data_IF_122591880212
#
_entry.id   IF_122591880212
#
_cell.length_a   1.000
_cell.length_b   1.000
_cell.length_c   1.000
_cell.angle_alpha   90.00
_cell.angle_beta   90.00
_cell.angle_gamma   90.00
#
_symmetry.space_group_name_H-M   'P 1'
#
loop_
_entity.id
_entity.type
_entity.pdbx_description
1 polymer ?
#
# COMPACT_ATOMS: atom_id res chain seq x y z
N UNK A 1 -12.97 -25.46 2.81
CA UNK A 1 -12.83 -25.01 4.32
C UNK A 1 -11.85 -23.76 4.50
N UNK A 2 -12.65 -22.33 5.13
CA UNK A 2 -11.32 -21.00 4.53
C UNK A 2 -10.54 -21.26 5.78
N UNK A 3 -9.13 -21.29 5.63
CA UNK A 3 -7.78 -21.14 5.83
C UNK A 3 -7.36 -20.57 6.63
N UNK A 4 -7.68 -18.75 6.28
CA UNK A 4 -7.27 -17.53 7.12
C UNK A 4 -6.94 -17.70 8.46
N UNK A 5 -6.04 -16.95 8.75
CA UNK A 5 -5.87 -16.69 10.63
C UNK A 5 -7.16 -15.88 11.06
N UNK A 6 -7.84 -16.70 11.78
CA UNK A 6 -8.47 -15.69 12.79
C UNK A 6 -8.60 -15.26 14.11
N UNK A 7 -8.44 -14.35 14.24
CA UNK A 7 -8.62 -13.82 15.90
C UNK A 7 -9.74 -12.85 15.96
N UNK A 8 -10.18 -13.02 17.74
CA UNK A 8 -10.87 -12.12 18.45
C UNK A 8 -10.17 -11.15 18.75
N UNK A 9 -9.17 -10.99 19.04
CA UNK A 9 -8.80 -9.41 19.57
C UNK A 9 -8.41 -8.16 19.07
N UNK A 10 -8.78 -7.09 19.43
CA UNK A 10 -8.65 -5.73 18.85
C UNK A 10 -7.56 -5.55 17.98
N UNK A 11 -7.26 -4.71 17.21
CA UNK A 11 -6.18 -4.52 16.40
C UNK A 11 -5.33 -4.06 17.51
N UNK A 12 -3.74 -4.38 17.23
CA UNK A 12 -2.70 -3.90 17.71
C UNK A 12 -2.68 -2.68 17.77
N UNK A 13 -2.62 -1.93 16.86
CA UNK A 13 -2.44 -0.54 16.33
C UNK A 13 -2.68 0.23 17.55
N UNK A 14 -3.88 0.46 18.35
CA UNK A 14 -4.84 0.92 18.72
C UNK A 14 -4.30 0.57 20.10
N UNK A 15 -3.75 -0.40 20.69
CA UNK A 15 -3.45 -0.68 21.73
C UNK A 15 -1.60 -0.26 22.24
N UNK A 16 -1.15 -0.35 20.88
CA UNK A 16 0.61 0.69 20.82
C UNK A 16 0.61 1.75 21.28
N UNK A 17 -0.47 2.57 20.07
CA UNK A 17 -0.39 3.41 20.35
C UNK A 17 -0.65 4.00 21.39
N UNK A 18 -1.24 3.87 22.34
CA UNK A 18 -1.69 4.26 23.52
C UNK A 18 -0.55 4.40 24.51
N UNK A 19 -0.02 3.19 24.80
CA UNK A 19 1.33 2.79 25.53
C UNK A 19 2.17 3.57 25.00
N UNK A 20 2.44 4.16 23.69
CA UNK A 20 3.49 4.89 23.24
C UNK A 20 3.42 6.38 23.59
N UNK A 21 2.11 6.58 23.81
CA UNK A 21 1.68 8.23 23.73
C UNK A 21 1.57 8.16 25.53
N UNK A 22 1.82 7.24 26.47
CA UNK A 22 1.70 7.44 27.20
C UNK A 22 3.06 7.42 28.34
N UNK A 23 3.74 6.33 27.44
CA UNK A 23 5.53 6.60 27.83
C UNK A 23 6.27 7.78 27.19
N UNK A 24 5.65 8.19 26.15
CA UNK A 24 6.78 8.98 25.33
C UNK A 24 5.44 10.34 24.13
N UNK A 25 4.63 11.12 25.23
CA UNK A 25 3.86 11.88 25.10
C UNK A 25 4.79 13.10 23.90
N UNK A 26 5.47 13.09 23.50
CA UNK A 26 6.28 14.04 22.53
C UNK A 26 6.05 13.76 21.57
N UNK A 27 6.15 12.04 21.09
CA UNK A 27 5.69 11.86 19.70
C UNK A 27 4.43 12.15 18.73
N UNK A 28 3.38 12.68 19.45
CA UNK A 28 2.66 13.89 18.93
C UNK A 28 2.94 15.20 18.93
N UNK A 29 4.25 15.64 18.80
CA UNK A 29 4.61 16.70 17.99
C UNK A 29 5.36 16.71 16.58
N UNK A 30 5.18 15.36 16.33
CA UNK A 30 5.81 14.65 14.96
C UNK A 30 4.35 14.47 13.72
N UNK A 31 3.16 14.75 14.74
CA UNK A 31 2.15 14.76 13.83
C UNK A 31 2.19 15.72 12.83
N UNK A 32 0.92 15.89 12.20
CA UNK A 32 0.88 17.33 11.20
C UNK A 32 1.65 17.37 9.71
N UNK A 33 1.43 18.20 8.76
CA UNK A 33 1.60 18.09 7.30
C UNK A 33 3.43 18.02 7.17
N UNK A 34 3.72 17.38 6.16
CA UNK A 34 4.82 17.35 5.50
C UNK A 34 5.15 18.32 4.04
N UNK A 35 5.39 19.70 3.89
CA UNK A 35 5.46 20.34 2.88
C UNK A 35 6.28 19.68 1.54
N UNK A 36 7.07 18.90 2.33
CA UNK A 36 8.43 18.10 1.11
C UNK A 36 7.56 17.38 0.15
N UNK A 37 6.49 16.72 0.65
CA UNK A 37 5.43 16.01 0.00
C UNK A 37 5.65 16.62 -1.24
N UNK A 38 5.27 17.75 -1.90
CA UNK A 38 4.63 18.64 -2.41
C UNK A 38 5.77 18.82 -3.51
N UNK A 39 6.68 19.43 -3.52
CA UNK A 39 7.64 19.55 -4.35
C UNK A 39 8.17 18.19 -5.23
N UNK A 40 8.37 17.01 -3.92
CA UNK A 40 8.95 15.62 -4.78
C UNK A 40 7.54 14.98 -5.45
N UNK A 41 6.45 15.36 -5.37
CA UNK A 41 5.47 14.97 -5.60
C UNK A 41 5.17 15.63 -7.42
N UNK A 42 5.41 16.63 -7.54
CA UNK A 42 5.76 17.74 -8.79
C UNK A 42 6.81 16.97 -9.26
N UNK A 43 7.99 17.10 -9.02
CA UNK A 43 9.11 15.96 -9.63
C UNK A 43 8.86 15.19 -10.10
N UNK A 44 8.33 13.90 -9.19
CA UNK A 44 7.93 12.62 -10.11
C UNK A 44 7.16 12.71 -10.55
N UNK A 45 5.49 13.36 -10.78
CA UNK A 45 5.15 13.60 -12.22
C UNK A 45 5.93 14.30 -13.36
N UNK A 46 6.76 15.08 -12.92
CA UNK A 46 7.76 16.04 -14.08
C UNK A 46 8.38 14.74 -15.06
N UNK A 47 9.02 14.14 -14.00
CA UNK A 47 9.92 12.88 -14.62
C UNK A 47 8.87 11.92 -15.63
N UNK A 48 7.94 11.41 -14.77
CA UNK A 48 6.56 10.59 -15.87
C UNK A 48 6.69 11.24 -16.94
N UNK A 49 6.25 12.82 -17.05
CA UNK A 49 5.94 13.38 -18.35
C UNK A 49 6.71 13.40 -19.31
N UNK A 50 8.16 13.82 -18.43
CA UNK A 50 9.29 13.94 -19.36
C UNK A 50 9.62 12.45 -19.93
N UNK A 51 9.83 11.54 -19.38
CA UNK A 51 9.90 9.90 -20.47
C UNK A 51 8.69 9.84 -21.09
N UNK A 52 7.54 9.92 -20.69
CA UNK A 52 6.18 9.92 -21.83
C UNK A 52 6.41 10.65 -23.17
N UNK A 53 7.26 11.72 -23.14
CA UNK A 53 7.53 12.54 -24.25
C UNK A 53 9.03 12.40 -24.70
N UNK A 54 9.61 11.75 -23.99
CA UNK A 54 10.87 11.44 -24.86
C UNK A 54 10.66 10.01 -25.61
N UNK A 55 9.61 9.21 -24.86
CA UNK A 55 9.46 7.74 -25.27
C UNK A 55 8.15 7.60 -27.07
N UNK A 56 7.51 9.00 -27.21
CA UNK A 56 6.82 8.99 -28.15
C UNK A 56 6.82 8.59 -29.46
N UNK A 57 7.65 8.34 -29.73
CA UNK A 57 8.47 7.68 -31.19
C UNK A 57 9.15 6.36 -30.85
N UNK A 58 8.92 5.58 -29.66
CA UNK A 58 9.64 4.47 -29.63
C UNK A 58 8.54 3.39 -29.66
N UNK A 59 8.77 2.44 -30.35
CA UNK A 59 7.92 1.41 -30.19
C UNK A 59 8.17 0.55 -28.92
N UNK A 60 6.58 0.33 -28.17
CA UNK A 60 6.31 -0.34 -27.16
C UNK A 60 7.21 -1.49 -26.71
N UNK A 61 7.51 -2.76 -27.90
CA UNK A 61 8.42 -3.66 -27.56
C UNK A 61 9.48 -3.64 -27.27
N UNK A 62 10.19 -2.43 -28.16
CA UNK A 62 11.60 -2.07 -27.64
C UNK A 62 12.28 -2.11 -26.20
N UNK A 63 13.22 -2.85 -26.57
CA UNK A 63 14.25 -2.59 -24.92
C UNK A 63 14.39 -0.93 -24.28
N UNK A 64 14.78 -0.06 -24.72
CA UNK A 64 14.71 1.32 -24.69
C UNK A 64 13.15 1.27 -23.92
N UNK A 65 11.74 0.96 -24.45
CA UNK A 65 10.86 1.51 -23.96
C UNK A 65 10.13 0.50 -22.57
N UNK A 66 10.79 -0.68 -22.59
CA UNK A 66 10.56 -1.64 -21.56
C UNK A 66 11.46 -1.26 -20.54
N UNK A 67 12.96 -0.97 -20.48
CA UNK A 67 13.71 -0.17 -19.54
C UNK A 67 13.01 1.09 -18.71
N UNK A 68 13.31 1.56 -19.73
CA UNK A 68 12.52 2.76 -18.75
C UNK A 68 11.31 2.49 -18.27
N UNK A 69 10.51 2.32 -18.82
CA UNK A 69 8.95 1.90 -18.11
C UNK A 69 8.83 0.68 -17.08
N UNK A 70 10.50 0.27 -16.97
CA UNK A 70 10.38 -0.34 -15.79
C UNK A 70 11.28 -0.07 -14.56
N UNK A 71 12.51 0.52 -15.24
CA UNK A 71 12.96 1.07 -14.15
C UNK A 71 12.73 2.26 -13.59
N UNK A 72 12.35 3.31 -14.21
CA UNK A 72 12.22 4.69 -14.33
C UNK A 72 11.17 4.67 -13.62
N UNK A 73 10.01 4.52 -15.08
CA UNK A 73 8.44 4.48 -14.61
C UNK A 73 8.02 3.80 -13.67
N UNK A 74 8.46 2.35 -13.15
CA UNK A 74 7.51 1.14 -12.56
C UNK A 74 8.03 1.74 -10.96
N UNK A 75 9.26 2.09 -10.74
CA UNK A 75 9.53 3.50 -9.57
C UNK A 75 9.27 4.77 -9.26
N UNK A 76 8.60 5.24 -10.56
CA UNK A 76 8.19 6.53 -10.25
C UNK A 76 6.61 6.24 -9.98
N UNK A 77 6.24 5.56 -10.40
CA UNK A 77 4.67 5.09 -10.03
C UNK A 77 4.55 4.97 -9.12
N UNK A 78 5.24 3.69 -8.43
CA UNK A 78 5.11 3.22 -6.97
C UNK A 78 5.84 4.45 -6.13
N UNK A 79 6.59 5.30 -5.96
CA UNK A 79 6.49 6.43 -5.68
C UNK A 79 5.01 7.06 -5.62
N UNK A 80 4.49 7.36 -6.42
CA UNK A 80 3.18 8.20 -6.58
C UNK A 80 2.19 7.91 -6.05
N UNK A 81 1.91 6.17 -6.03
CA UNK A 81 0.59 5.34 -5.13
C UNK A 81 1.06 5.94 -3.44
N UNK A 82 2.50 6.04 -3.30
CA UNK A 82 2.82 6.30 -2.04
C UNK A 82 2.55 7.35 -1.49
N UNK A 83 2.57 8.45 -2.32
CA UNK A 83 2.18 9.56 -2.33
C UNK A 83 1.06 9.96 -2.07
N UNK A 84 0.09 9.52 -3.12
CA UNK A 84 -1.22 9.06 -2.79
C UNK A 84 -1.63 8.85 -1.63
N UNK A 85 -0.99 7.69 -1.03
CA UNK A 85 -1.19 7.26 0.44
C UNK A 85 -1.01 8.13 1.22
N UNK A 86 0.17 9.04 1.49
CA UNK A 86 0.37 9.93 2.45
C UNK A 86 -0.07 11.02 2.30
N UNK A 87 -1.50 11.44 1.40
CA UNK A 87 -1.91 12.68 0.82
C UNK A 87 -3.56 12.09 1.47
N UNK A 88 -3.77 11.00 1.08
CA UNK A 88 -4.95 10.16 1.86
C UNK A 88 -5.05 10.86 3.59
N UNK A 89 -4.32 10.58 4.17
CA UNK A 89 -3.58 11.10 5.23
C UNK A 89 -3.97 12.48 5.89
N UNK A 90 -4.11 13.26 4.56
CA UNK A 90 -3.93 14.62 4.87
C UNK A 90 -2.99 15.19 5.13
N UNK A 91 -1.60 14.48 4.82
CA UNK A 91 -0.22 14.73 5.43
C UNK A 91 0.32 16.13 4.37
N UNK A 92 -0.11 16.03 3.27
CA UNK A 92 0.80 17.61 2.16
C UNK A 92 0.09 18.38 2.80
N UNK A 93 -1.18 18.97 2.76
CA UNK A 93 -1.64 20.42 3.44
C UNK A 93 -1.78 20.24 4.30
N UNK A 94 -2.31 21.05 5.05
CA UNK A 94 -3.40 21.36 6.57
C UNK A 94 -4.84 21.38 5.66
N UNK A 95 -5.13 21.60 4.94
CA UNK A 95 -6.64 21.85 3.96
C UNK A 95 -7.01 20.16 3.51
N UNK A 96 -7.84 19.61 4.04
CA UNK A 96 -8.45 18.14 3.34
C UNK A 96 -8.64 18.62 1.57
N UNK A 97 -9.55 19.93 1.31
CA UNK A 97 -9.71 20.00 -0.07
C UNK A 97 -8.31 19.86 -0.84
N UNK A 98 -7.35 20.69 -0.05
CA UNK A 98 -6.20 21.15 -0.90
C UNK A 98 -5.57 19.29 -1.17
N UNK A 99 -5.70 18.73 0.02
CA UNK A 99 -4.92 17.57 -0.32
C UNK A 99 -5.41 16.54 -1.15
N UNK A 100 -7.11 16.29 -1.56
CA UNK A 100 -7.83 15.47 -2.49
C UNK A 100 -7.67 16.03 -3.62
N UNK A 101 -7.17 17.13 -4.17
CA UNK A 101 -7.26 18.49 -5.63
C UNK A 101 -5.41 17.42 -5.70
N UNK A 102 -4.43 17.43 -4.57
CA UNK A 102 -3.33 17.49 -4.94
C UNK A 102 -2.90 16.05 -5.31
N UNK A 103 -3.81 15.12 -4.51
CA UNK A 103 -3.59 13.90 -5.01
C UNK A 103 -4.46 13.62 -6.45
N UNK A 104 -5.21 14.07 -7.23
CA UNK A 104 -5.65 14.09 -8.51
C UNK A 104 -4.48 14.13 -9.10
N UNK A 105 -3.59 15.21 -8.58
CA UNK A 105 -2.49 15.53 -9.83
C UNK A 105 -1.33 14.18 -9.82
N UNK A 106 -0.91 14.13 -8.49
CA UNK A 106 -0.10 12.73 -8.04
C UNK A 106 -0.61 11.62 -8.87
N UNK A 107 -2.16 11.60 -9.01
CA UNK A 107 -2.39 10.56 -9.90
C UNK A 107 -2.15 10.46 -11.59
N UNK A 108 -2.20 11.87 -11.84
CA UNK A 108 -2.19 11.60 -13.32
C UNK A 108 -1.04 10.95 -14.06
N UNK A 109 0.41 10.54 -13.89
CA UNK A 109 0.96 9.57 -14.27
C UNK A 109 0.72 8.32 -14.38
N UNK A 110 -0.60 7.74 -13.41
CA UNK A 110 -1.10 6.40 -13.67
C UNK A 110 -1.96 6.35 -14.52
N UNK A 111 -2.09 7.20 -15.06
CA UNK A 111 -3.58 7.06 -16.65
C UNK A 111 -4.46 6.26 -16.39
N UNK A 112 -5.04 6.18 -14.60
CA UNK A 112 -6.32 5.56 -14.49
C UNK A 112 -6.76 6.46 -13.09
N UNK A 113 -8.00 7.12 -13.14
CA UNK A 113 -8.43 7.76 -11.92
C UNK A 113 -8.89 7.14 -10.82
N UNK A 114 -7.71 6.69 -9.50
CA UNK A 114 -8.18 6.03 -8.28
C UNK A 114 -8.26 6.75 -7.45
N UNK A 115 -7.09 7.74 -7.24
CA UNK A 115 -6.96 8.83 -5.71
C UNK A 115 -8.02 8.79 -5.31
N UNK A 116 -9.89 9.31 -5.95
CA UNK A 116 -10.69 9.50 -5.53
C UNK A 116 -11.39 8.41 -4.55
N UNK A 117 -11.21 7.23 -4.76
CA UNK A 117 -11.51 5.94 -4.63
C UNK A 117 -10.18 5.16 -3.21
N UNK A 118 -9.40 5.62 -3.90
CA UNK A 118 -8.20 5.12 -2.63
C UNK A 118 -8.32 5.50 -1.70
N UNK A 119 -8.47 6.57 -1.26
CA UNK A 119 -8.75 7.16 -0.08
C UNK A 119 -9.43 7.09 1.66
N UNK A 120 -10.94 6.12 0.76
CA UNK A 120 -11.68 6.03 1.84
C UNK A 120 -11.92 4.47 1.87
N UNK A 121 -11.41 3.66 1.25
CA UNK A 121 -11.15 2.27 0.91
C UNK A 121 -9.68 2.08 2.23
N UNK A 122 -8.96 2.80 1.77
CA UNK A 122 -7.05 3.12 2.52
C UNK A 122 -7.84 3.68 4.24
N UNK A 123 -8.29 4.51 4.71
CA UNK A 123 -8.52 4.90 5.63
C UNK A 123 -9.36 3.82 6.20
N UNK A 124 -10.21 3.08 5.90
CA UNK A 124 -10.82 2.03 6.34
C UNK A 124 -10.23 1.36 6.44
N UNK A 125 -9.13 0.57 5.81
CA UNK A 125 -8.47 -0.34 6.23
C UNK A 125 -7.59 0.11 7.67
N UNK A 126 -6.98 1.15 7.30
CA UNK A 126 -6.46 1.41 8.97
C UNK A 126 -7.15 1.13 9.93
N UNK A 127 -8.34 1.93 9.69
CA UNK A 127 -9.91 1.62 11.17
C UNK A 127 -9.69 0.20 11.40
N UNK A 128 -10.21 -0.52 10.14
CA UNK A 128 -10.89 -1.63 10.49
C UNK A 128 -10.07 -2.87 9.69
N UNK A 129 -8.58 -2.56 9.99
CA UNK A 129 -7.84 -3.74 9.70
C UNK A 129 -7.92 -5.58 10.30
N UNK A 130 -7.75 -6.67 9.17
CA UNK A 130 -8.29 -7.64 8.98
C UNK A 130 -9.63 -8.12 9.25
N UNK A 131 -11.09 -7.09 9.23
CA UNK A 131 -12.24 -7.10 9.68
C UNK A 131 -12.70 -7.30 8.17
N UNK A 132 -13.18 -8.54 8.07
CA UNK A 132 -14.07 -9.15 6.96
C UNK A 132 -14.95 -8.21 6.50
N UNK A 133 -15.47 -8.07 5.30
CA UNK A 133 -16.50 -6.96 4.37
C UNK A 133 -15.85 -5.28 4.68
N UNK A 134 -15.07 -5.45 5.50
CA UNK A 134 -14.48 -3.79 5.41
C UNK A 134 -13.28 -3.75 4.75
N UNK A 135 -12.01 -4.57 5.40
CA UNK A 135 -10.58 -4.78 4.80
C UNK A 135 -10.38 -5.46 3.43
N UNK A 136 -10.67 -4.44 2.32
CA UNK A 136 -10.64 -4.55 1.24
C UNK A 136 -9.30 -5.10 0.44
N UNK A 137 -8.01 -4.76 1.35
CA UNK A 137 -7.00 -5.78 1.41
C UNK A 137 -6.91 -7.40 1.16
N UNK A 138 -7.67 -7.85 1.98
CA UNK A 138 -7.68 -9.01 2.45
C UNK A 138 -8.15 -10.06 0.98
N UNK A 139 -7.42 -10.90 0.12
CA UNK A 139 -8.07 -11.43 -0.48
C UNK A 139 -9.38 -12.43 0.07
N UNK A 140 -10.12 -13.10 -1.08
CA UNK A 140 -10.91 -13.42 -0.85
C UNK A 140 -10.71 -15.18 -0.56
N UNK A 141 -11.57 -15.74 -0.26
CA UNK A 141 -11.15 -17.67 -0.31
C UNK A 141 -11.45 -17.93 -1.30
N UNK A 142 -12.24 -17.23 -2.55
CA UNK A 142 -11.80 -17.81 -3.74
C UNK A 142 -10.85 -17.46 -4.77
N UNK A 143 -9.95 -16.68 -4.46
CA UNK A 143 -8.58 -16.00 -4.66
C UNK A 143 -7.77 -16.93 -4.09
N UNK A 144 -7.67 -16.93 -2.68
CA UNK A 144 -7.05 -18.11 -2.19
C UNK A 144 -7.03 -19.58 -2.82
N UNK A 145 -7.90 -20.48 -3.31
CA UNK A 145 -7.87 -21.53 -3.17
C UNK A 145 -7.37 -21.47 -4.73
N UNK A 146 -7.99 -20.67 -5.70
CA UNK A 146 -7.48 -20.44 -7.42
C UNK A 146 -5.92 -20.09 -6.88
N UNK A 147 -5.27 -19.41 -6.44
CA UNK A 147 -3.80 -19.41 -6.68
C UNK A 147 -2.70 -19.88 -5.70
N UNK A 148 -3.89 -20.69 -4.79
CA UNK A 148 -2.70 -21.26 -3.57
C UNK A 148 -1.46 -21.99 -4.83
N UNK A 149 -0.82 -22.08 -5.59
CA UNK A 149 0.31 -23.03 -6.48
C UNK A 149 1.70 -21.94 -6.43
N UNK A 150 2.67 -22.27 -6.99
CA UNK A 150 3.64 -21.37 -7.59
C UNK A 150 3.22 -20.70 -8.90
N UNK A 151 2.71 -20.95 -9.67
CA UNK A 151 1.83 -20.46 -11.02
C UNK A 151 0.74 -19.34 -10.64
N UNK A 152 -0.02 -19.71 -9.14
CA UNK A 152 -0.92 -19.02 -9.15
C UNK A 152 -0.54 -17.93 -8.44
N UNK A 153 0.47 -17.83 -7.09
CA UNK A 153 0.99 -16.51 -6.82
C UNK A 153 2.02 -16.22 -7.67
N UNK A 154 2.59 -16.57 -8.68
CA UNK A 154 3.54 -15.73 -9.71
C UNK A 154 2.42 -15.00 -10.44
N UNK A 155 1.38 -15.80 -10.94
CA UNK A 155 0.20 -14.88 -11.33
C UNK A 155 -0.28 -13.54 -10.60
N UNK A 156 -0.79 -14.20 -9.30
CA UNK A 156 -1.00 -12.94 -8.50
C UNK A 156 -0.17 -12.22 -8.25
N UNK A 157 0.96 -11.83 -7.98
CA UNK A 157 2.19 -10.86 -7.46
C UNK A 157 2.46 -10.23 -9.17
N UNK A 158 2.14 -10.82 -10.27
CA UNK A 158 2.24 -10.07 -11.65
C UNK A 158 0.90 -9.22 -11.70
N UNK A 159 -0.15 -9.78 -11.92
CA UNK A 159 -1.02 -9.18 -11.63
C UNK A 159 -1.71 -7.86 -10.41
N UNK A 160 -0.77 -8.15 -9.61
CA UNK A 160 -1.26 -7.78 -8.49
C UNK A 160 -2.38 -6.17 -8.02
N UNK A 161 -1.81 -5.64 -8.82
CA UNK A 161 -2.55 -4.37 -9.05
C UNK A 161 -3.96 -4.01 -9.74
N UNK A 162 -4.42 -5.36 -9.99
CA UNK A 162 -5.46 -5.30 -10.86
C UNK A 162 -6.31 -6.16 -9.20
N UNK A 163 -5.79 -6.36 -8.93
CA UNK A 163 -6.55 -7.39 -7.47
C UNK A 163 -6.77 -5.96 -6.53
N UNK A 164 -5.72 -5.45 -6.17
CA UNK A 164 -6.09 -4.30 -5.59
C UNK A 164 -7.37 -3.12 -6.35
N UNK A 165 -7.21 -2.88 -7.21
CA UNK A 165 -8.14 -2.32 -7.99
C UNK A 165 -9.32 -2.66 -7.95
N UNK A 166 -10.06 -4.20 -8.36
CA UNK A 166 -11.13 -4.41 -8.89
C UNK A 166 -11.43 -5.24 -7.47
N UNK A 167 -10.78 -6.01 -6.83
CA UNK A 167 -11.02 -6.88 -5.47
C UNK A 167 -12.09 -5.85 -4.71
N UNK A 168 -12.19 -4.21 -4.43
CA UNK A 168 -12.54 -3.35 -3.69
C UNK A 168 -14.19 -3.17 -4.08
N UNK A 169 -14.51 -3.33 -5.24
CA UNK A 169 -15.70 -3.44 -5.73
C UNK A 169 -16.76 -4.54 -5.91
N UNK A 170 -16.12 -5.43 -5.19
CA UNK A 170 -16.84 -6.77 -5.30
C UNK A 170 -16.76 -6.99 -3.39
N UNK A 171 -16.14 -6.66 -2.56
CA UNK A 171 -16.05 -6.20 -1.51
C UNK A 171 -17.48 -5.76 -1.14
N UNK A 172 -17.24 -4.34 -0.96
CA UNK A 172 -17.90 -3.05 -0.64
C UNK A 172 -17.92 -2.09 -1.87
N UNK A 173 -19.05 -1.84 -2.27
CA UNK A 173 -19.19 -0.51 -3.59
C UNK A 173 -19.10 0.57 -2.41
N UNK A 174 -18.53 1.77 -3.01
CA UNK A 174 -18.40 3.47 -2.53
C UNK A 174 -19.57 3.99 -3.55
N UNK A 175 -20.13 5.00 -2.92
CA UNK A 175 -21.11 5.90 -3.65
C UNK A 175 -20.02 6.89 -4.53
N UNK A 176 -20.74 7.08 -5.75
CA UNK A 176 -19.82 7.92 -6.28
C UNK A 176 -19.68 9.55 -6.06
N UNK A 177 -19.18 10.33 -6.06
CA UNK A 177 -19.35 11.64 -5.22
C UNK A 177 -19.00 12.28 -6.60
N UNK A 178 -18.97 13.68 -6.39
CA UNK A 178 -18.24 14.93 -7.82
C UNK A 178 -16.85 14.62 -7.32
N UNK A 179 -15.90 14.27 -6.38
CA UNK A 179 -15.15 14.06 -5.95
C UNK A 179 -14.25 13.07 -7.05
N UNK A 180 -14.98 11.98 -7.31
CA UNK A 180 -14.86 11.01 -8.72
C UNK A 180 -15.27 10.98 -9.91
N UNK A 181 -16.28 11.73 -10.17
CA UNK A 181 -16.31 12.58 -11.31
C UNK A 181 -15.32 13.75 -11.84
N UNK A 182 -14.65 14.34 -11.07
CA UNK A 182 -13.72 15.46 -11.10
C UNK A 182 -12.13 14.76 -11.05
N UNK A 183 -12.06 14.02 -10.61
CA UNK A 183 -10.91 12.71 -10.74
C UNK A 183 -11.14 12.03 -11.97
N UNK A 184 -12.06 11.74 -12.70
CA UNK A 184 -12.63 10.77 -13.82
C UNK A 184 -12.09 12.10 -14.78
N UNK A 185 -12.86 13.05 -14.58
CA UNK A 185 -12.74 14.65 -15.79
C UNK A 185 -11.01 14.95 -15.70
N UNK A 186 -10.82 15.36 -14.91
CA UNK A 186 -8.89 15.63 -14.99
C UNK A 186 -8.25 14.06 -15.85
N UNK A 187 -8.47 13.42 -15.15
CA UNK A 187 -7.60 12.11 -15.74
C UNK A 187 -7.74 12.07 -17.28
N UNK A 188 -9.05 12.21 -17.83
CA UNK A 188 -9.43 11.99 -18.80
C UNK A 188 -9.35 12.92 -20.17
N UNK A 189 -9.29 14.33 -19.53
CA UNK A 189 -8.81 15.56 -19.90
C UNK A 189 -7.13 15.35 -20.07
N UNK A 190 -6.52 15.29 -19.06
CA UNK A 190 -5.09 14.90 -19.12
C UNK A 190 -4.15 13.85 -20.54
N UNK A 191 -5.36 12.85 -20.37
CA UNK A 191 -4.72 11.40 -21.34
C UNK A 191 -4.84 11.90 -22.59
N UNK A 192 -6.27 12.71 -22.87
CA UNK A 192 -6.58 12.95 -24.11
C UNK A 192 -5.54 14.23 -24.61
N UNK A 193 -5.43 15.31 -23.44
CA UNK A 193 -4.41 16.09 -24.14
C UNK A 193 -3.01 15.44 -24.26
N UNK A 194 -2.45 14.84 -23.76
CA UNK A 194 -0.82 13.75 -23.62
C UNK A 194 -1.16 13.14 -25.22
N UNK A 195 -2.02 12.41 -25.33
CA UNK A 195 -2.38 11.47 -26.83
C UNK A 195 -2.47 12.65 -27.81
N UNK A 196 -2.61 13.98 -27.99
CA UNK A 196 -2.75 14.74 -28.83
C UNK A 196 -1.45 15.72 -29.04
N UNK A 197 -0.89 15.70 -28.04
CA UNK A 197 0.06 16.13 -28.08
C UNK A 197 1.46 15.84 -28.22
N UNK A 198 1.66 14.06 -27.70
CA UNK A 198 2.92 13.22 -27.54
C UNK A 198 2.28 12.24 -28.18
N UNK A 199 1.30 11.75 -28.62
CA UNK A 199 0.55 10.69 -28.88
C UNK A 199 0.59 9.58 -28.19
N UNK A 200 -0.08 8.11 -28.85
CA UNK A 200 -0.57 7.29 -27.89
C UNK A 200 0.84 6.18 -27.21
N UNK A 201 1.71 5.90 -27.59
CA UNK A 201 2.66 5.79 -26.87
C UNK A 201 3.38 6.59 -25.82
N UNK A 202 3.29 7.53 -25.59
CA UNK A 202 3.13 8.43 -24.16
C UNK A 202 2.42 7.79 -23.11
N UNK A 203 0.88 7.62 -23.65
CA UNK A 203 -0.14 7.52 -22.77
C UNK A 203 0.13 5.86 -22.57
N UNK A 204 0.87 4.85 -23.24
CA UNK A 204 1.18 3.22 -23.31
C UNK A 204 2.09 2.87 -22.27
N UNK A 205 3.11 4.31 -22.33
CA UNK A 205 4.30 4.27 -21.46
C UNK A 205 3.24 4.35 -19.92
N UNK A 206 2.81 5.59 -20.01
CA UNK A 206 2.06 5.78 -18.22
C UNK A 206 1.38 4.52 -17.56
N UNK A 207 0.76 3.60 -18.63
CA UNK A 207 -0.52 2.98 -17.92
C UNK A 207 1.07 1.54 -18.26
N UNK A 208 1.69 1.40 -18.79
CA UNK A 208 3.08 -0.02 -18.53
C UNK A 208 3.52 0.38 -17.74
N UNK A 209 3.87 1.59 -17.26
CA UNK A 209 4.53 1.58 -15.69
C UNK A 209 3.61 1.60 -14.69
N UNK A 210 2.20 1.95 -14.43
CA UNK A 210 1.74 1.42 -13.60
C UNK A 210 1.25 0.28 -13.56
N UNK A 211 1.10 -0.60 -14.19
CA UNK A 211 0.48 -1.95 -14.52
C UNK A 211 2.57 -2.47 -13.54
N UNK A 212 3.34 -2.38 -14.73
CA UNK A 212 4.77 -2.83 -13.78
C UNK A 212 4.81 -2.50 -12.14
N UNK A 213 4.65 -1.33 -11.84
CA UNK A 213 5.09 -0.67 -10.72
C UNK A 213 4.07 -1.73 -9.52
N UNK A 214 2.91 -2.44 -9.90
CA UNK A 214 2.29 -3.13 -9.07
C UNK A 214 2.45 -4.39 -9.75
N UNK A 215 3.64 -5.32 -10.00
CA UNK A 215 3.53 -6.55 -10.83
C UNK A 215 5.21 -7.07 -10.11
N UNK A 216 5.78 -7.47 -10.48
CA UNK A 216 7.14 -8.58 -10.10
C UNK A 216 8.48 -7.28 -10.23
N UNK A 217 7.99 -6.11 -9.22
CA UNK A 217 8.59 -5.07 -9.28
C UNK A 217 9.52 -4.72 -7.65
N UNK A 218 10.87 -4.34 -6.92
CA UNK A 218 11.19 -4.18 -6.03
C UNK A 218 10.55 -3.99 -5.14
N UNK A 219 10.00 -2.47 -4.76
CA UNK A 219 9.41 -1.85 -4.70
C UNK A 219 7.70 -3.00 -4.18
N UNK A 220 7.07 -3.21 -4.90
CA UNK A 220 5.92 -3.59 -4.77
C UNK A 220 6.27 -4.75 -3.71
N UNK A 221 7.00 -5.92 -3.47
CA UNK A 221 6.89 -6.48 -2.79
C UNK A 221 6.29 -5.71 -1.41
N UNK A 222 6.19 -4.69 -0.81
CA UNK A 222 5.39 -3.89 0.01
C UNK A 222 4.24 -4.61 0.37
N UNK A 223 2.95 -4.32 -0.46
CA UNK A 223 1.97 -4.64 -0.62
C UNK A 223 1.71 -6.55 -0.37
N UNK A 224 2.89 -7.19 -0.08
CA UNK A 224 2.68 -8.74 0.52
C UNK A 224 3.36 -8.13 1.81
N UNK A 225 4.04 -7.86 1.88
CA UNK A 225 5.11 -7.63 3.35
C UNK A 225 4.45 -7.13 4.13
N UNK A 226 3.61 -5.85 3.92
CA UNK A 226 2.79 -5.53 5.11
C UNK A 226 2.20 -6.21 6.25
N UNK A 227 1.21 -7.20 5.24
CA UNK A 227 0.46 -7.36 6.02
C UNK A 227 -0.02 -9.11 5.93
N UNK A 228 1.17 -9.73 5.26
CA UNK A 228 1.07 -11.22 4.98
C UNK A 228 2.12 -11.78 6.57
N UNK A 229 1.24 -12.90 6.36
CA UNK A 229 2.19 -13.43 7.94
C UNK A 229 3.33 -14.43 6.73
N UNK A 230 4.36 -14.60 7.05
CA UNK A 230 5.61 -15.13 6.80
C UNK A 230 6.26 -16.67 7.59
N UNK A 231 5.65 -16.31 9.13
CA UNK A 231 5.70 -17.42 9.54
C UNK A 231 4.81 -18.53 10.41
N UNK A 232 3.55 -19.19 9.61
CA UNK A 232 2.48 -19.39 9.34
C UNK A 232 3.43 -21.05 10.64
N UNK A 233 4.19 -21.20 10.45
CA UNK A 233 4.27 -22.89 11.26
C UNK A 233 4.56 -22.45 12.68
N UNK A 234 5.33 -20.91 12.79
CA UNK A 234 5.58 -20.88 14.58
C UNK A 234 4.45 -20.28 15.37
N UNK A 235 3.76 -19.11 14.29
CA UNK A 235 2.58 -18.84 14.83
C UNK A 235 1.41 -19.82 15.35
N UNK A 236 1.71 -20.74 13.89
CA UNK A 236 0.36 -22.43 14.43
C UNK A 236 1.17 -23.18 15.61
N UNK A 237 2.34 -22.96 15.82
CA UNK A 237 2.86 -23.88 17.12
C UNK A 237 3.24 -22.65 18.51
N UNK A 238 2.99 -21.39 18.33
CA UNK A 238 2.68 -20.79 19.43
C UNK A 238 1.17 -20.52 19.81
N UNK A 239 0.21 -20.58 18.79
CA UNK A 239 -1.28 -20.48 18.63
C UNK A 239 -1.40 -21.52 19.86
N UNK A 240 -1.12 -23.10 19.27
CA UNK A 240 -1.00 -24.62 19.79
C UNK A 240 -0.62 -24.48 21.48
N UNK A 241 0.60 -23.55 21.51
CA UNK A 241 1.14 -23.82 22.45
C UNK A 241 0.44 -23.09 23.73
N UNK A 242 -0.58 -21.69 23.39
CA UNK A 242 -1.06 -21.04 24.30
C UNK A 242 -2.79 -21.57 24.00
N UNK A 243 -3.04 -22.94 23.56
CA UNK A 243 -4.18 -23.33 24.47
C UNK A 243 -4.15 -24.03 25.43
N UNK A 244 -3.00 -24.01 26.40
CA UNK A 244 -3.11 -23.87 27.78
C UNK A 244 -3.04 -23.19 28.74
N UNK A 245 -4.15 -23.22 29.37
CA UNK A 245 -5.06 -22.02 30.08
C UNK A 245 -4.28 -20.76 30.65
N UNK A 246 -2.97 -20.90 30.75
CA UNK A 246 -2.05 -20.02 32.14
C UNK A 246 -1.06 -19.12 30.67
N UNK A 247 -1.03 -19.08 29.79
CA UNK A 247 -0.32 -17.76 28.54
C UNK A 247 -1.24 -17.52 28.03
N UNK A 248 -0.95 -15.93 27.94
CA UNK A 248 -1.52 -15.05 27.32
C UNK A 248 -1.15 -15.27 25.89
N UNK A 249 -2.16 -15.35 25.45
CA UNK A 249 -2.12 -15.61 23.64
C UNK A 249 -0.82 -14.73 23.11
N UNK A 250 -0.11 -14.99 22.57
CA UNK A 250 0.92 -13.93 21.75
C UNK A 250 -0.46 -13.72 20.61
N UNK A 251 -0.61 -12.33 20.49
CA UNK A 251 -1.60 -11.34 18.93
C UNK A 251 -0.18 -11.91 18.29
N UNK A 252 -0.81 -12.82 17.00
CA UNK A 252 -0.49 -12.84 15.79
C UNK A 252 0.20 -11.98 14.92
N UNK A 253 1.37 -11.52 14.76
CA UNK A 253 1.77 -10.44 13.92
C UNK A 253 1.21 -10.16 12.84
N UNK A 254 -0.03 -8.91 12.46
CA UNK A 254 -0.59 -9.08 11.31
C UNK A 254 0.36 -7.77 10.42
N UNK A 255 1.17 -6.94 10.54
CA UNK A 255 1.44 -5.77 10.15
C UNK A 255 3.41 -5.73 10.87
N UNK A 256 3.62 -5.76 9.27
CA UNK A 256 5.70 -5.57 9.76
C UNK A 256 5.65 -4.59 8.81
N UNK A 257 7.37 -4.54 8.96
CA UNK A 257 8.04 -3.39 9.11
C UNK A 257 9.34 -3.47 7.92
N UNK A 258 10.05 -2.99 6.57
CA UNK A 258 10.69 -3.27 6.28
C UNK A 258 11.85 -1.45 6.62
N UNK A 259 13.33 -1.81 7.24
CA UNK A 259 13.49 -0.81 7.54
C UNK A 259 14.67 -0.64 6.31
N UNK A 260 14.85 -1.33 5.33
CA UNK A 260 15.80 -1.57 4.19
C UNK A 260 15.85 -0.24 3.17
N UNK A 261 16.72 -0.05 1.86
CA UNK A 261 17.14 1.26 1.40
C UNK A 261 16.08 1.36 0.33
N UNK A 262 14.95 0.73 0.04
CA UNK A 262 13.83 0.81 -0.97
C UNK A 262 12.80 2.08 0.01
N UNK A 263 12.52 1.93 0.96
CA UNK A 263 12.37 3.43 1.32
C UNK A 263 12.02 4.54 0.85
N UNK A 264 13.86 5.08 0.46
CA UNK A 264 14.62 6.01 -0.49
C UNK A 264 13.14 6.40 -1.42
N UNK A 265 12.69 5.23 -2.23
CA UNK A 265 11.23 5.77 -2.82
C UNK A 265 9.72 5.50 -2.71
N UNK A 266 9.74 5.10 -1.76
CA UNK A 266 8.69 4.42 -1.18
C UNK A 266 7.78 5.53 0.19
N UNK A 267 8.48 6.57 0.36
CA UNK A 267 8.04 7.55 1.39
C UNK A 267 7.80 6.84 3.04
N UNK A 268 9.30 6.37 3.22
CA UNK A 268 9.58 5.24 4.14
C UNK A 268 8.06 4.32 4.80
N UNK A 269 7.63 4.16 3.66
CA UNK A 269 6.12 3.22 4.07
C UNK A 269 6.60 1.60 4.68
N UNK A 270 7.96 1.29 4.43
CA UNK A 270 8.26 0.63 5.01
C UNK A 270 8.05 0.08 7.13
N UNK A 271 7.90 1.71 7.42
CA UNK A 271 8.17 1.65 8.67
C UNK A 271 6.24 1.89 9.24
N UNK A 272 6.33 0.28 8.96
CA UNK A 272 4.29 0.61 8.28
C UNK A 272 4.27 0.47 9.76
N UNK A 273 4.66 -0.63 10.56
CA UNK A 273 3.92 -0.72 11.86
C UNK A 273 3.96 0.57 12.77
N UNK A 274 5.41 1.40 12.53
CA UNK A 274 4.75 2.79 12.96
C UNK A 274 4.11 3.56 12.27
N UNK A 275 3.64 3.76 11.31
CA UNK A 275 2.82 4.39 10.14
C UNK A 275 1.20 3.91 10.90
N UNK A 276 1.02 2.31 10.61
CA UNK A 276 -0.20 2.20 11.44
C UNK A 276 -0.73 2.60 13.32
N UNK A 277 0.53 2.68 13.82
CA UNK A 277 0.36 3.38 14.71
C UNK A 277 0.32 5.02 14.98
N UNK A 278 0.91 5.58 13.85
CA UNK A 278 0.96 7.06 13.81
C UNK A 278 0.30 7.53 12.31
N UNK A 279 -0.62 7.49 12.09
CA UNK A 279 -0.82 7.47 10.80
C UNK A 279 -1.02 9.13 10.39
N UNK A 280 -1.19 9.97 11.00
CA UNK A 280 -0.95 11.46 11.07
C UNK A 280 1.05 11.53 11.45
N UNK A 281 1.69 10.90 11.34
CA UNK A 281 2.60 10.93 11.25
C UNK A 281 3.47 11.08 9.97
N UNK A 282 4.06 11.90 9.36
CA UNK A 282 4.61 11.80 8.20
C UNK A 282 5.69 11.11 7.87
N UNK A 283 5.54 10.74 6.38
CA UNK A 283 6.96 9.98 6.34
C UNK A 283 8.38 10.55 6.51
N UNK A 284 8.78 11.74 6.67
CA UNK A 284 9.61 12.20 6.72
C UNK A 284 10.47 11.78 8.10
N UNK A 285 9.31 11.70 9.42
CA UNK A 285 9.33 11.65 10.60
C UNK A 285 9.03 10.44 11.38
N UNK A 286 8.68 9.14 10.04
CA UNK A 286 8.46 8.01 10.73
C UNK A 286 10.05 7.52 11.36
N UNK A 287 11.36 7.36 10.77
CA UNK A 287 12.32 6.93 11.59
C UNK A 287 12.82 7.87 13.07
N UNK A 288 12.30 8.97 13.30
CA UNK A 288 12.04 9.63 14.12
C UNK A 288 11.54 8.90 15.63
N UNK A 289 9.97 8.84 14.87
CA UNK A 289 9.11 7.91 15.57
C UNK A 289 9.70 6.91 16.37
N UNK A 290 9.67 5.95 15.24
CA UNK A 290 10.77 4.73 15.88
C UNK A 290 12.00 4.62 16.59
N UNK A 291 12.88 5.88 16.30
CA UNK A 291 13.87 5.67 17.62
C UNK A 291 13.69 6.86 18.71
N UNK A 292 12.63 6.90 19.17
CA UNK A 292 11.93 7.67 20.39
C UNK A 292 10.93 6.32 20.59
N UNK A 293 10.27 5.60 20.39
CA UNK A 293 9.52 5.02 20.57
C UNK A 293 10.07 3.07 20.33
N UNK A 294 11.56 3.07 20.26
CA UNK A 294 12.10 2.09 19.76
C UNK A 294 11.47 0.01 20.47
N UNK A 295 11.45 0.62 21.84
CA UNK A 295 11.29 -0.58 22.49
C UNK A 295 9.94 -1.16 22.30
N UNK A 296 8.72 -0.47 21.86
CA UNK A 296 7.65 -0.92 21.20
C UNK A 296 8.09 -1.63 19.58
N UNK A 297 8.64 -1.72 19.37
CA UNK A 297 9.29 -1.65 17.89
C UNK A 297 9.98 -2.54 17.79
N UNK A 298 11.25 -2.70 18.62
CA UNK A 298 12.81 -3.36 18.00
C UNK A 298 12.18 -5.10 18.03
N UNK A 299 11.17 -5.33 19.17
CA UNK A 299 11.09 -7.03 18.99
C UNK A 299 9.81 -7.59 18.26
N UNK A 300 9.67 -6.46 17.63
CA UNK A 300 8.33 -7.29 16.35
C UNK A 300 8.96 -7.91 14.96
N UNK A 301 8.54 -8.70 14.35
CA UNK A 301 9.06 -9.01 13.24
C UNK A 301 9.14 -8.11 12.34
N UNK A 302 10.54 -8.11 11.70
CA UNK A 302 10.05 -7.17 10.37
C UNK A 302 10.78 -8.20 8.84
N UNK A 303 11.03 -7.80 7.74
CA UNK A 303 10.96 -7.75 6.59
C UNK A 303 12.88 -7.36 6.41
N UNK A 304 13.66 -8.00 6.05
CA UNK A 304 14.94 -7.12 5.59
C UNK A 304 15.21 -7.16 3.70
N UNK A 305 14.40 -7.90 3.02
CA UNK A 305 13.93 -7.66 1.90
C UNK A 305 12.92 -7.71 0.97
N UNK A 306 11.91 -6.87 0.84
CA UNK A 306 10.62 -6.90 -0.31
C UNK A 306 11.51 -7.66 -1.64
N UNK A 307 12.11 -7.78 -1.70
CA UNK A 307 12.39 -8.56 -3.21
C UNK A 307 12.16 -10.23 -2.85
N UNK A 308 13.20 -10.42 -1.31
CA UNK A 308 13.09 -11.90 -0.87
C UNK A 308 11.36 -12.02 -0.73
N UNK A 309 10.78 -11.08 -0.05
CA UNK A 309 8.98 -11.30 -0.04
C UNK A 309 8.36 -11.70 -0.99
N UNK A 310 9.26 -11.19 -1.95
CA UNK A 310 7.88 -11.71 -3.39
C UNK A 310 8.72 -12.95 -3.98
N UNK A 311 10.10 -13.53 -3.80
CA UNK A 311 10.36 -14.65 -3.86
C UNK A 311 9.99 -15.36 -2.90
N UNK A 312 9.88 -15.43 -1.99
CA UNK A 312 9.39 -16.85 -0.02
C UNK A 312 7.90 -16.94 -1.27
N UNK A 313 7.46 -15.58 -1.14
CA UNK A 313 5.46 -15.82 -1.59
C UNK A 313 5.43 -16.76 -2.53
N UNK A 314 6.34 -16.72 -3.27
CA UNK A 314 6.02 -17.20 -4.76
C UNK A 314 6.89 -18.85 -4.48
N UNK A 315 7.61 -19.31 -3.88
CA UNK A 315 7.84 -20.54 -3.99
C UNK A 315 7.58 -21.06 -2.80
N UNK A 316 7.86 -20.21 -1.68
CA UNK A 316 7.35 -20.99 -0.13
C UNK A 316 5.97 -21.69 -0.47
N UNK A 317 5.75 -22.82 0.35
CA UNK A 317 4.62 -23.55 0.33
C UNK A 317 3.65 -22.94 1.02
N UNK A 318 4.39 -23.10 2.12
CA UNK A 318 3.65 -22.44 3.88
C UNK A 318 3.25 -20.66 3.72
N UNK A 319 3.37 -20.23 2.69
CA UNK A 319 3.34 -18.96 2.49
C UNK A 319 2.05 -18.51 0.92
N UNK A 320 1.21 -18.07 1.27
CA UNK A 320 0.00 -17.88 0.48
C UNK A 320 -0.98 -16.90 0.28
N UNK A 321 -1.88 -16.99 -0.28
CA UNK A 321 -2.92 -16.20 0.07
C UNK A 321 -3.63 -16.37 1.05
N UNK A 322 -3.79 -17.35 1.88
CA UNK A 322 -4.05 -17.67 3.21
C UNK A 322 -3.78 -16.78 4.01
N UNK A 323 -2.37 -16.34 4.04
CA UNK A 323 -1.25 -16.29 5.47
C UNK A 323 -2.20 -15.05 5.73
N UNK A 324 -3.55 -14.27 5.90
CA UNK A 324 -3.88 -13.27 6.45
C UNK A 324 -4.44 -13.38 7.79
N UNK A 325 -4.63 -12.30 8.55
CA UNK A 325 -5.37 -12.22 9.82
C UNK A 325 -6.56 -11.72 9.39
N UNK A 326 -7.30 -12.09 10.22
CA UNK A 326 -9.08 -12.07 9.45
C UNK A 326 -9.60 -11.94 11.23
N UNK A 327 -10.64 -11.01 11.03
CA UNK A 327 -11.50 -10.72 12.28
C UNK A 327 -12.91 -10.67 11.61
N UNK A 328 -13.92 -11.61 12.56
CA UNK A 328 -15.31 -11.94 12.15
C UNK A 328 -16.15 -10.00 12.21
N UNK A 329 -15.91 -9.82 13.36
CA UNK A 329 -16.81 -8.64 14.33
C UNK A 329 -15.93 -7.27 14.34
N UNK A 330 -16.22 -6.34 14.62
CA UNK A 330 -15.62 -4.32 14.77
C UNK A 330 -15.49 -4.50 13.37
N UNK A 331 -14.42 -2.53 13.56
CA UNK A 331 -14.28 -1.79 12.67
C UNK A 331 -15.58 -0.88 12.40
N UNK A 332 -15.30 -0.10 11.23
CA UNK A 332 -16.09 1.03 10.88
C UNK A 332 -15.87 1.33 9.10
N UNK A 333 -16.65 1.93 8.77
CA UNK A 333 -16.53 2.22 7.28
C UNK A 333 -15.55 4.10 7.56
N UNK A 334 -14.72 4.70 7.25
CA UNK A 334 -14.04 5.97 7.15
C UNK A 334 -13.55 6.41 6.43
N UNK A 335 -14.03 7.68 6.00
CA UNK A 335 -12.82 8.46 4.92
C UNK A 335 -14.27 8.30 3.82
N UNK A 336 -15.18 8.13 3.76
CA UNK A 336 -16.24 8.50 3.46
C UNK A 336 -16.80 10.08 3.50
N UNK A 337 -16.17 11.12 2.39
CA UNK A 337 -16.67 12.38 2.53
C UNK A 337 -15.83 13.17 1.34
#
# INVERSE_FOLDING_TARGET
>A
HDQFFWTYTEEPHRTRRQAIIKAHPEVLKLCGPEPLTIPLVLFVVSIQVLCAYLLRNTPMLSWPFFLTAYIVGATANQNLFLAIHEISHNLAFKSATANRLFAIIANLPIGIPYSASFRPYHLTHHKSLGVEGLDTDLPTALEAVFLDSVLGKAFFATFQIFFYALRPMMVYKLPITNLHLFNILVQGVFDYVLVQTCGQQALKYLIFSSFLAGSLHPCAGHFIAEHYVFDRANIEREAAAAAKPDLKAIPVPETFSYYGILNLFTYNVGLHNEHHDFPAVPWSRLPKLNRIAHEFYDDLPYHKSWVGVLWQFIWDKEVGLWCRVKRAEGGRKVGGG
#
